data_IF_868958669673
#
_entry.id   IF_868958669673
#
_cell.length_a   1.000
_cell.length_b   1.000
_cell.length_c   1.000
_cell.angle_alpha   90.00
_cell.angle_beta   90.00
_cell.angle_gamma   90.00
#
_symmetry.space_group_name_H-M   'P 1'
#
loop_
_entity.id
_entity.type
_entity.pdbx_description
1 polymer ?
#
# COMPACT_ATOMS: atom_id res chain seq x y z
N UNK A 1 -26.56 11.53 -14.48
CA UNK A 1 -25.72 13.00 -13.23
C UNK A 1 -24.78 12.47 -12.91
N UNK A 2 -23.75 12.95 -13.14
CA UNK A 2 -22.42 12.32 -12.53
C UNK A 2 -22.51 13.32 -11.00
N UNK A 3 -21.99 12.23 -9.87
CA UNK A 3 -22.39 12.47 -8.53
C UNK A 3 -20.72 13.38 -8.41
N UNK A 4 -20.71 14.40 -8.06
CA UNK A 4 -19.36 14.85 -8.32
C UNK A 4 -18.61 14.51 -7.21
N UNK A 5 -17.81 13.51 -7.20
CA UNK A 5 -16.88 12.89 -6.07
C UNK A 5 -15.86 13.91 -5.80
N UNK A 6 -16.22 15.00 -5.10
CA UNK A 6 -15.44 15.53 -3.94
C UNK A 6 -14.35 14.88 -3.26
N UNK A 7 -12.98 14.71 -3.57
CA UNK A 7 -12.26 13.90 -2.76
C UNK A 7 -12.18 14.32 -1.46
N UNK A 8 -12.59 13.34 -0.21
CA UNK A 8 -12.59 13.84 0.79
C UNK A 8 -11.28 14.17 1.34
N UNK A 9 -10.68 15.18 1.96
CA UNK A 9 -9.10 14.95 2.96
C UNK A 9 -9.49 13.84 3.56
N UNK A 10 -8.41 13.22 3.29
CA UNK A 10 -7.76 11.84 3.83
C UNK A 10 -7.35 12.14 5.72
N UNK A 11 -8.04 12.26 6.68
CA UNK A 11 -7.48 12.37 7.62
C UNK A 11 -6.89 11.42 8.15
N UNK A 12 -5.57 10.88 8.68
CA UNK A 12 -4.48 10.28 9.27
C UNK A 12 -4.57 10.35 10.58
N UNK A 13 -5.30 10.23 11.58
CA UNK A 13 -5.51 10.22 13.08
C UNK A 13 -4.67 8.84 13.84
N UNK A 14 -4.56 7.69 12.68
CA UNK A 14 -4.11 6.84 14.24
C UNK A 14 -3.69 5.42 12.86
N UNK A 15 -2.42 5.41 13.21
CA UNK A 15 -1.50 4.62 12.25
C UNK A 15 -1.34 3.54 13.08
N UNK A 16 -1.06 2.38 12.34
CA UNK A 16 -0.73 1.04 13.21
C UNK A 16 0.66 0.93 12.23
N UNK A 17 1.74 0.77 12.73
CA UNK A 17 3.19 0.27 12.69
C UNK A 17 3.43 -1.47 13.23
N UNK A 18 3.15 -2.33 12.10
CA UNK A 18 3.58 -3.41 12.69
C UNK A 18 5.02 -3.77 12.85
N UNK A 19 6.08 -4.43 13.65
CA UNK A 19 6.87 -4.45 13.54
C UNK A 19 7.66 -6.19 13.95
N UNK A 20 8.59 -7.10 13.73
CA UNK A 20 8.95 -7.84 14.23
C UNK A 20 10.40 -7.46 14.66
N UNK A 21 10.70 -6.00 14.39
CA UNK A 21 12.50 -5.59 14.77
C UNK A 21 13.14 -6.06 13.74
N UNK A 22 12.96 -6.88 12.57
CA UNK A 22 13.68 -7.37 11.59
C UNK A 22 14.65 -5.85 11.02
N UNK A 23 15.80 -5.71 10.19
CA UNK A 23 16.48 -4.19 9.87
C UNK A 23 15.38 -3.94 8.88
N UNK A 24 14.47 -5.43 7.76
CA UNK A 24 13.43 -4.76 6.60
C UNK A 24 12.74 -3.75 7.43
N UNK A 25 11.78 -3.52 8.38
CA UNK A 25 10.94 -2.78 9.34
C UNK A 25 11.53 -1.18 9.34
N UNK A 26 12.88 -0.93 8.98
CA UNK A 26 13.69 0.12 9.70
C UNK A 26 13.05 1.17 8.44
N UNK A 27 12.92 1.29 7.32
CA UNK A 27 12.30 1.94 6.22
C UNK A 27 10.66 2.26 6.61
N UNK A 28 9.83 1.16 6.75
CA UNK A 28 8.79 1.35 7.06
C UNK A 28 7.93 2.00 8.20
N UNK A 29 9.22 2.25 9.27
CA UNK A 29 8.98 2.89 10.58
C UNK A 29 9.78 4.04 10.05
N UNK A 30 10.67 4.88 9.05
CA UNK A 30 10.72 5.94 8.72
C UNK A 30 9.14 6.99 7.66
N UNK A 31 8.87 5.82 7.05
CA UNK A 31 7.58 6.02 6.53
C UNK A 31 6.64 6.46 7.70
N UNK A 32 6.50 5.51 8.37
CA UNK A 32 5.56 5.81 9.61
C UNK A 32 5.51 6.94 10.48
N UNK A 33 6.95 7.37 11.01
CA UNK A 33 7.30 8.75 11.70
C UNK A 33 6.93 10.11 10.44
N UNK A 34 7.33 9.79 9.57
CA UNK A 34 7.12 10.84 8.71
C UNK A 34 5.73 11.18 8.43
N UNK A 35 4.65 10.08 8.01
CA UNK A 35 3.28 10.18 8.03
C UNK A 35 2.42 10.57 9.01
N UNK A 36 3.53 10.54 10.38
CA UNK A 36 2.74 10.61 11.41
C UNK A 36 3.08 11.61 12.32
N UNK A 37 4.12 12.59 11.66
CA UNK A 37 4.28 13.84 11.79
C UNK A 37 3.49 14.85 10.77
N UNK A 38 3.66 14.71 9.81
CA UNK A 38 2.97 15.61 8.62
C UNK A 38 1.27 15.43 9.00
N UNK A 39 0.36 14.57 9.68
CA UNK A 39 -0.78 14.67 9.79
C UNK A 39 -1.37 14.76 11.18
N UNK A 40 -0.32 14.54 12.46
CA UNK A 40 -0.31 14.67 13.34
C UNK A 40 -1.07 13.78 13.86
N UNK A 41 -0.45 12.34 13.32
CA UNK A 41 -1.59 10.91 13.95
C UNK A 41 -0.51 10.29 15.01
N UNK A 42 -1.42 9.89 15.77
CA UNK A 42 -1.07 8.75 17.17
C UNK A 42 -0.27 7.65 16.63
N UNK A 43 0.71 7.03 16.49
CA UNK A 43 1.26 6.26 16.22
C UNK A 43 0.61 4.62 17.17
N UNK A 44 0.52 4.16 16.92
CA UNK A 44 0.53 2.67 17.20
C UNK A 44 1.64 1.48 16.83
N UNK A 45 2.72 1.16 17.78
CA UNK A 45 3.58 0.16 17.84
C UNK A 45 2.90 -0.84 17.88
N UNK A 46 3.34 -1.39 17.17
CA UNK A 46 2.80 -2.73 17.34
C UNK A 46 3.47 -4.30 17.11
N UNK A 47 3.83 -5.22 18.18
CA UNK A 47 5.02 -6.27 18.21
C UNK A 47 3.99 -7.36 18.35
N UNK A 48 3.70 -8.32 17.62
CA UNK A 48 2.80 -9.74 17.79
C UNK A 48 3.32 -10.61 18.01
N UNK A 49 3.29 -11.64 19.00
CA UNK A 49 4.17 -12.94 19.30
C UNK A 49 3.47 -14.09 19.15
N UNK A 50 3.85 -14.63 18.31
CA UNK A 50 3.27 -16.01 17.40
C UNK A 50 2.80 -17.57 19.26
N UNK A 51 1.98 -17.72 18.86
CA UNK A 51 1.58 -18.68 19.94
C UNK A 51 2.45 -19.79 19.90
N UNK A 52 3.30 -20.06 20.49
CA UNK A 52 4.56 -21.19 20.66
C UNK A 52 3.69 -22.26 21.45
N UNK A 53 3.60 -23.71 20.35
CA UNK A 53 3.03 -24.72 21.04
C UNK A 53 3.90 -25.72 21.73
N UNK A 54 3.76 -25.58 23.21
CA UNK A 54 3.91 -26.19 24.12
C UNK A 54 5.41 -27.22 23.63
N UNK A 55 6.66 -26.65 23.00
CA UNK A 55 7.54 -27.78 23.03
C UNK A 55 8.59 -28.20 24.12
N UNK A 56 8.70 -29.11 24.79
CA UNK A 56 9.50 -29.29 25.82
C UNK A 56 11.14 -29.59 25.62
N UNK A 57 11.34 -28.52 25.13
CA UNK A 57 12.99 -28.61 24.63
C UNK A 57 13.71 -26.80 24.56
N UNK A 58 14.14 -26.34 25.84
CA UNK A 58 15.07 -25.51 25.48
C UNK A 58 14.92 -24.32 24.51
N UNK A 59 13.26 -23.19 25.39
CA UNK A 59 13.44 -22.36 24.61
C UNK A 59 13.97 -21.25 25.97
N UNK A 60 14.13 -19.91 25.88
CA UNK A 60 13.69 -18.76 26.99
C UNK A 60 12.32 -19.05 27.50
N UNK A 61 12.45 -18.90 28.82
CA UNK A 61 10.71 -18.77 29.21
C UNK A 61 10.07 -17.63 28.57
N UNK A 62 8.60 -17.64 28.30
CA UNK A 62 7.60 -16.77 27.66
C UNK A 62 7.45 -15.43 28.12
N UNK A 63 8.29 -15.48 29.57
CA UNK A 63 8.50 -14.11 30.11
C UNK A 63 9.69 -13.43 29.56
N UNK A 64 10.64 -13.82 29.65
CA UNK A 64 12.06 -13.36 29.27
C UNK A 64 11.96 -13.27 27.65
N UNK A 65 11.16 -13.55 26.76
CA UNK A 65 10.90 -12.96 25.43
C UNK A 65 10.07 -12.39 25.24
N UNK A 66 8.98 -11.95 26.30
CA UNK A 66 8.29 -10.87 26.39
C UNK A 66 8.82 -9.30 27.47
N UNK A 67 9.86 -9.73 28.00
CA UNK A 67 10.78 -8.49 28.37
C UNK A 67 11.89 -8.03 27.15
N UNK A 68 12.29 -9.40 26.39
CA UNK A 68 12.92 -8.35 25.73
C UNK A 68 12.45 -7.79 24.32
N UNK A 69 11.35 -8.31 24.37
CA UNK A 69 10.13 -7.37 23.00
C UNK A 69 9.88 -6.15 23.74
N UNK A 70 9.28 -6.19 25.04
CA UNK A 70 9.35 -4.66 26.05
C UNK A 70 10.71 -3.75 25.76
N UNK A 71 11.76 -4.17 25.88
CA UNK A 71 13.03 -3.60 25.93
C UNK A 71 13.42 -2.91 24.88
N UNK A 72 13.09 -4.03 23.40
CA UNK A 72 13.38 -3.30 22.20
C UNK A 72 12.14 -2.63 21.90
N UNK A 73 10.90 -2.04 21.92
CA UNK A 73 9.63 -1.80 22.12
C UNK A 73 10.31 0.13 22.61
N UNK A 74 10.92 -0.04 23.81
CA UNK A 74 10.93 1.13 24.59
C UNK A 74 12.27 1.63 23.77
N UNK A 75 12.98 0.47 23.60
CA UNK A 75 14.23 1.34 22.62
C UNK A 75 14.14 1.88 21.37
N UNK A 76 13.32 1.86 20.68
CA UNK A 76 12.77 1.97 19.64
C UNK A 76 11.95 3.16 19.70
N UNK A 77 10.81 3.11 20.86
CA UNK A 77 10.60 4.48 21.37
C UNK A 77 11.12 5.70 21.87
N UNK A 78 12.14 5.53 22.84
CA UNK A 78 13.36 6.45 23.19
C UNK A 78 13.57 7.30 22.33
N UNK A 79 13.72 6.77 21.06
CA UNK A 79 14.47 7.67 19.76
C UNK A 79 13.96 9.06 19.27
N UNK A 80 14.37 10.29 19.02
CA UNK A 80 14.29 11.42 19.20
C UNK A 80 13.28 11.61 18.44
N UNK A 81 13.13 10.62 17.42
CA UNK A 81 11.72 10.69 16.14
C UNK A 81 10.70 10.32 17.03
N UNK A 82 10.68 9.59 18.16
CA UNK A 82 9.12 9.46 19.06
C UNK A 82 8.99 10.46 19.79
N UNK A 83 10.05 11.52 20.29
CA UNK A 83 9.46 12.32 21.43
C UNK A 83 8.96 13.02 21.37
N UNK A 84 8.67 13.32 19.82
CA UNK A 84 7.22 14.73 19.60
C UNK A 84 6.28 13.94 19.02
N UNK A 85 6.11 12.56 19.04
CA UNK A 85 4.55 11.72 18.26
C UNK A 85 4.03 11.23 20.17
N UNK A 86 2.20 11.90 19.81
CA UNK A 86 1.70 10.59 20.40
C UNK A 86 2.03 9.13 19.75
N UNK A 87 2.07 8.23 20.90
CA UNK A 87 2.23 6.69 20.38
C UNK A 87 1.82 5.98 21.71
N UNK A 88 1.63 4.56 21.30
CA UNK A 88 1.15 3.93 21.89
C UNK A 88 2.03 2.23 21.61
N UNK A 89 2.42 1.30 22.72
CA UNK A 89 3.58 0.17 22.73
C UNK A 89 1.93 -0.64 22.68
N UNK A 90 1.72 -1.65 21.90
CA UNK A 90 0.75 -2.82 22.06
C UNK A 90 2.07 -4.20 21.71
N UNK A 91 1.96 -5.00 22.66
CA UNK A 91 2.88 -6.38 22.68
C UNK A 91 1.37 -7.62 22.60
N UNK A 92 1.14 -8.28 21.80
CA UNK A 92 0.26 -8.91 21.36
C UNK A 92 0.40 -10.61 21.49
N UNK A 93 0.03 -11.50 21.59
CA UNK A 93 -0.16 -12.45 21.07
C UNK A 93 -1.55 -13.42 20.17
N UNK A 94 -0.94 -14.24 19.09
CA UNK A 94 -1.65 -14.11 18.47
C UNK A 94 -1.12 -14.59 16.93
N UNK A 95 -2.45 -14.92 16.23
CA UNK A 95 -2.23 -15.14 14.80
C UNK A 95 -1.60 -13.10 13.86
N UNK A 96 -1.26 -12.67 13.62
CA UNK A 96 -0.82 -11.86 13.48
C UNK A 96 -1.90 -10.85 12.68
N UNK A 97 -2.31 -11.58 11.53
CA UNK A 97 -3.09 -10.77 10.50
C UNK A 97 -4.60 -10.56 11.25
N UNK A 98 -4.65 -11.95 12.08
CA UNK A 98 -6.22 -11.51 13.33
C UNK A 98 -6.27 -10.46 14.52
N UNK A 99 -4.81 -10.72 15.39
CA UNK A 99 -4.51 -9.22 15.48
C UNK A 99 -4.68 -7.95 15.78
N UNK A 100 -3.87 -7.63 14.15
CA UNK A 100 -4.20 -6.45 13.70
C UNK A 100 -5.25 -6.10 13.08
N UNK A 101 -6.40 -7.12 12.46
CA UNK A 101 -7.83 -6.73 12.48
C UNK A 101 -8.53 -6.54 13.35
N UNK A 102 -8.45 -6.84 14.70
CA UNK A 102 -8.52 -6.56 15.96
C UNK A 102 -8.33 -5.30 16.41
N UNK A 103 -6.94 -4.70 16.52
CA UNK A 103 -6.62 -3.52 16.91
C UNK A 103 -7.15 -2.14 15.47
N UNK A 104 -7.17 -2.78 14.48
CA UNK A 104 -7.75 -1.69 13.42
C UNK A 104 -9.49 -1.26 13.77
N UNK A 105 -10.05 -2.47 14.52
CA UNK A 105 -11.28 -1.77 14.74
C UNK A 105 -12.00 -1.19 16.07
N UNK A 106 -10.75 -1.25 16.78
CA UNK A 106 -10.26 -1.50 18.69
C UNK A 106 -9.83 0.27 18.70
N UNK A 107 -8.91 0.64 17.64
CA UNK A 107 -8.30 1.58 18.26
C UNK A 107 -8.68 2.33 16.76
N UNK A 108 -9.79 2.37 16.01
CA UNK A 108 -9.90 3.35 14.90
C UNK A 108 -8.88 3.57 13.85
N UNK A 109 -8.01 2.58 13.11
CA UNK A 109 -6.64 2.51 12.96
C UNK A 109 -7.22 3.38 11.19
N UNK A 110 -6.11 4.04 11.16
CA UNK A 110 -6.74 4.57 9.75
C UNK A 110 -5.68 4.00 8.38
N UNK A 111 -4.63 3.57 8.71
CA UNK A 111 -3.40 3.31 8.14
C UNK A 111 -2.27 2.12 8.73
N UNK A 112 -2.67 0.77 8.01
CA UNK A 112 -1.25 0.06 8.82
C UNK A 112 -0.10 0.33 7.92
N UNK A 113 0.73 0.23 8.47
CA UNK A 113 2.26 0.66 7.41
C UNK A 113 3.26 -0.85 8.41
N UNK A 114 3.51 -1.80 6.80
CA UNK A 114 4.10 -2.77 7.26
C UNK A 114 5.13 -2.88 6.23
N UNK A 115 6.30 -3.76 6.38
CA UNK A 115 7.36 -4.21 5.76
C UNK A 115 7.02 -5.58 4.65
N UNK A 116 7.48 -5.21 3.63
CA UNK A 116 6.93 -6.72 2.94
C UNK A 116 8.02 -7.84 3.35
N UNK A 117 9.57 -7.44 3.73
CA UNK A 117 10.63 -8.44 4.16
C UNK A 117 10.69 -8.73 5.38
N UNK A 118 9.96 -10.07 5.74
CA UNK A 118 10.35 -10.39 7.37
C UNK A 118 11.79 -11.20 7.43
N UNK A 119 12.23 -11.99 8.79
CA UNK A 119 13.23 -12.40 8.79
C UNK A 119 13.63 -13.44 8.00
N UNK A 120 12.82 -14.29 6.53
CA UNK A 120 13.13 -15.32 5.95
C UNK A 120 13.08 -14.98 4.40
N UNK A 121 12.64 -13.67 4.40
CA UNK A 121 12.35 -12.86 3.00
C UNK A 121 13.88 -12.53 2.16
N UNK A 122 14.49 -12.35 2.80
CA UNK A 122 15.93 -11.69 2.23
C UNK A 122 16.28 -12.55 0.46
N UNK A 123 16.34 -13.93 0.42
CA UNK A 123 16.36 -14.51 -0.53
C UNK A 123 15.18 -14.69 -1.89
N UNK A 124 14.20 -14.29 -1.96
CA UNK A 124 13.14 -14.43 -2.77
C UNK A 124 12.12 -13.04 -2.77
N UNK A 125 12.24 -12.86 -3.89
CA UNK A 125 10.73 -11.44 -4.31
C UNK A 125 9.26 -11.88 -4.12
N UNK A 126 9.54 -12.56 -2.64
CA UNK A 126 7.94 -12.67 -2.07
C UNK A 126 7.98 -11.66 -0.95
N UNK A 127 6.36 -11.60 -0.90
CA UNK A 127 5.56 -10.61 0.02
C UNK A 127 5.90 -12.05 1.62
N UNK A 128 6.42 -11.43 2.50
CA UNK A 128 6.52 -12.52 3.41
C UNK A 128 4.40 -12.97 3.56
N UNK A 129 4.64 -14.21 4.62
CA UNK A 129 2.96 -14.41 4.98
C UNK A 129 2.38 -13.62 5.68
N UNK A 130 2.84 -12.74 6.81
CA UNK A 130 2.28 -11.87 7.21
C UNK A 130 1.69 -10.93 6.35
N UNK A 131 2.40 -10.00 5.77
CA UNK A 131 2.59 -9.53 5.01
C UNK A 131 1.60 -9.30 3.50
N UNK A 132 1.63 -10.18 3.11
CA UNK A 132 0.59 -11.35 2.13
C UNK A 132 -0.94 -10.90 2.92
N UNK A 133 -0.72 -11.52 4.54
CA UNK A 133 -2.20 -11.98 4.49
C UNK A 133 -2.97 -10.69 5.25
N UNK A 134 -1.75 -9.66 5.92
CA UNK A 134 -2.49 -8.33 5.78
C UNK A 134 -2.94 -7.55 5.11
N UNK A 135 -2.01 -7.61 3.53
CA UNK A 135 -2.22 -7.31 2.54
C UNK A 135 -3.70 -7.96 1.78
N UNK A 136 -3.96 -8.84 1.93
CA UNK A 136 -4.97 -9.71 1.41
C UNK A 136 -6.53 -9.35 2.24
N UNK A 137 -6.52 -8.84 3.53
CA UNK A 137 -7.27 -9.38 4.23
C UNK A 137 -7.75 -7.66 4.97
N UNK A 138 -6.81 -6.83 5.41
CA UNK A 138 -7.10 -5.21 6.30
C UNK A 138 -8.26 -4.56 5.72
N UNK A 139 -8.86 -4.00 6.95
CA UNK A 139 -10.55 -3.51 6.58
C UNK A 139 -10.04 -1.93 6.96
N UNK A 140 -8.40 -1.45 6.48
CA UNK A 140 -8.25 0.16 6.22
C UNK A 140 -7.21 -0.20 5.44
N UNK A 141 -6.52 1.42 4.45
CA UNK A 141 -6.13 1.24 3.58
C UNK A 141 -4.42 0.47 4.60
N UNK A 142 -3.57 0.24 3.41
CA UNK A 142 -1.92 -0.90 3.91
C UNK A 142 -0.76 0.09 3.08
N UNK A 143 -0.06 0.88 3.78
CA UNK A 143 1.20 1.02 3.30
C UNK A 143 1.52 -0.01 3.51
N UNK A 144 2.30 -0.49 2.16
CA UNK A 144 3.46 -1.62 1.72
C UNK A 144 5.17 -1.11 1.85
N UNK A 145 5.92 -1.46 2.33
CA UNK A 145 7.57 -0.90 2.38
C UNK A 145 8.61 -1.92 2.07
N UNK A 146 8.77 -2.05 0.66
CA UNK A 146 9.31 -2.84 0.19
C UNK A 146 11.07 -2.96 0.48
N UNK A 147 11.65 -3.87 0.17
CA UNK A 147 13.56 -3.71 0.43
C UNK A 147 13.78 -2.79 -0.79
N UNK A 148 13.34 -2.65 -1.70
CA UNK A 148 13.50 -1.87 -2.87
C UNK A 148 13.39 -0.31 -2.75
N UNK A 149 12.61 0.06 -1.67
CA UNK A 149 12.31 1.00 -1.43
C UNK A 149 13.00 2.05 -0.89
N UNK A 150 13.75 2.95 -2.00
CA UNK A 150 15.23 3.95 -1.92
C UNK A 150 14.10 4.76 -1.56
N UNK A 151 13.26 5.31 -2.38
CA UNK A 151 12.95 6.76 -2.69
C UNK A 151 11.51 6.62 -1.01
N UNK A 152 11.88 7.26 -0.17
CA UNK A 152 11.10 7.99 0.70
C UNK A 152 11.92 9.28 1.10
N UNK A 153 11.27 10.28 0.92
CA UNK A 153 11.97 11.45 1.53
C UNK A 153 12.02 12.07 2.91
N UNK A 154 13.48 11.72 3.41
CA UNK A 154 13.84 11.89 4.14
C UNK A 154 13.03 12.90 5.34
N UNK A 155 12.38 13.97 4.83
CA UNK A 155 11.62 14.97 5.05
C UNK A 155 9.96 14.57 4.98
N UNK A 156 9.78 13.40 4.70
CA UNK A 156 8.40 13.21 4.48
C UNK A 156 7.30 13.18 3.49
N UNK A 157 7.79 14.64 2.84
CA UNK A 157 7.11 14.80 1.93
C UNK A 157 7.13 13.81 0.43
N UNK A 158 5.99 13.65 -0.08
CA UNK A 158 6.06 13.34 -0.89
C UNK A 158 6.02 14.32 -2.34
N UNK A 159 6.51 13.92 -3.52
CA UNK A 159 6.52 15.30 -4.80
C UNK A 159 6.33 14.50 -5.85
N UNK A 160 6.10 13.28 -5.62
CA UNK A 160 5.15 12.73 -7.11
C UNK A 160 4.33 11.02 -6.63
N UNK A 161 3.69 11.15 -6.69
CA UNK A 161 2.07 10.17 -6.62
C UNK A 161 1.88 9.66 -8.03
N UNK A 162 2.12 8.23 -8.07
CA UNK A 162 1.94 7.24 -9.21
C UNK A 162 0.45 6.71 -8.77
N UNK A 163 -0.47 6.82 -9.36
CA UNK A 163 -2.31 6.24 -9.43
C UNK A 163 -2.21 5.16 -10.57
N UNK A 164 -2.31 3.89 -10.09
CA UNK A 164 -2.37 2.60 -11.12
C UNK A 164 -3.30 2.44 -11.49
N UNK A 165 -4.41 2.42 -12.29
CA UNK A 165 -5.81 1.86 -12.61
C UNK A 165 -6.23 1.32 -13.99
N UNK A 166 -6.95 0.01 -13.30
CA UNK A 166 -7.69 -0.39 -14.72
C UNK A 166 -9.19 0.03 -14.74
N UNK A 167 -9.93 0.65 -14.57
CA UNK A 167 -10.78 1.36 -14.61
C UNK A 167 -11.97 0.35 -13.76
N UNK A 168 -11.52 -0.53 -13.05
CA UNK A 168 -12.19 -1.46 -12.65
C UNK A 168 -12.79 -0.72 -11.19
N UNK A 169 -13.67 -1.71 -10.61
CA UNK A 169 -14.24 -0.84 -9.94
C UNK A 169 -13.23 -1.07 -8.02
N UNK A 170 -12.92 -1.76 -8.25
CA UNK A 170 -11.99 -1.72 -6.98
C UNK A 170 -10.49 -0.61 -7.24
N UNK A 171 -10.12 -0.61 -8.16
CA UNK A 171 -9.12 0.41 -8.70
C UNK A 171 -9.67 1.61 -8.51
N UNK A 172 -10.52 2.45 -8.91
CA UNK A 172 -11.44 3.54 -8.28
C UNK A 172 -11.19 3.56 -6.77
N UNK A 173 -10.80 2.86 -6.24
CA UNK A 173 -11.06 3.34 -4.60
C UNK A 173 -10.16 3.92 -4.39
N UNK A 174 -8.91 3.67 -4.74
CA UNK A 174 -7.68 4.06 -4.16
C UNK A 174 -7.57 5.87 -5.22
N UNK A 175 -7.64 6.16 -6.06
CA UNK A 175 -8.09 7.29 -6.72
C UNK A 175 -8.35 8.52 -5.51
N UNK A 176 -9.47 8.64 -4.69
CA UNK A 176 -9.59 9.69 -3.72
C UNK A 176 -7.97 9.87 -2.59
N UNK A 177 -7.96 8.41 -2.48
CA UNK A 177 -6.11 8.54 -1.75
C UNK A 177 -4.90 9.62 -2.50
N UNK A 178 -5.32 8.78 -3.72
CA UNK A 178 -4.22 9.50 -4.67
C UNK A 178 -4.45 10.93 -4.65
N UNK A 179 -5.68 11.42 -5.01
CA UNK A 179 -6.10 13.19 -4.97
C UNK A 179 -5.79 13.69 -3.71
N UNK A 180 -5.94 13.16 -2.64
CA UNK A 180 -5.88 14.00 -1.39
C UNK A 180 -4.89 13.88 -0.87
N UNK A 181 -3.76 12.81 -0.88
CA UNK A 181 -2.47 12.87 -0.83
C UNK A 181 -1.37 13.56 -1.62
N UNK A 182 -1.94 13.69 -3.33
CA UNK A 182 -1.14 14.95 -4.02
C UNK A 182 -1.91 16.45 -3.70
N UNK A 183 -2.60 16.81 -3.49
CA UNK A 183 -3.48 18.18 -2.90
C UNK A 183 -3.00 18.47 -1.66
N UNK A 184 -2.81 17.73 -0.61
CA UNK A 184 -1.77 17.77 0.57
C UNK A 184 -0.38 17.88 0.81
N UNK A 185 0.42 17.39 -0.19
CA UNK A 185 1.68 17.21 -0.36
C UNK A 185 2.27 17.98 -1.43
N UNK A 186 1.68 18.89 -2.11
CA UNK A 186 1.43 19.48 -3.44
C UNK A 186 2.59 18.79 -4.51
N UNK A 187 1.82 17.37 -4.57
CA UNK A 187 3.16 16.83 -5.33
C UNK A 187 2.25 16.75 -6.58
N UNK A 188 2.75 15.97 -7.95
CA UNK A 188 2.60 15.87 -9.07
C UNK A 188 1.52 14.64 -8.97
N UNK A 189 0.52 14.27 -9.93
CA UNK A 189 -0.21 13.19 -9.59
C UNK A 189 0.14 12.50 -11.13
N UNK A 190 0.24 11.23 -11.08
CA UNK A 190 0.19 10.63 -12.93
C UNK A 190 -0.40 9.79 -12.35
N UNK A 191 -1.35 9.38 -12.98
CA UNK A 191 -2.59 8.57 -13.72
C UNK A 191 -2.28 7.72 -14.46
N UNK A 192 -1.86 6.23 -14.47
CA UNK A 192 -0.89 5.18 -15.03
C UNK A 192 -2.44 4.05 -15.10
N UNK A 193 -2.61 3.67 -17.43
CA UNK A 193 -3.41 2.77 -17.41
C UNK A 193 -2.08 1.80 -18.04
N UNK A 194 -2.25 0.64 -18.03
CA UNK A 194 -1.49 -0.47 -18.96
C UNK A 194 -2.56 -0.91 -19.83
N UNK A 195 -2.59 -0.94 -21.25
CA UNK A 195 -2.91 -1.26 -21.89
C UNK A 195 -2.29 -2.74 -22.75
N UNK A 196 -3.48 -3.72 -22.94
CA UNK A 196 -2.51 -4.82 -23.34
C UNK A 196 -1.63 -4.23 -24.97
N UNK A 197 -0.49 -5.16 -24.95
CA UNK A 197 0.21 -5.40 -25.89
C UNK A 197 -0.56 -5.53 -27.48
N UNK A 198 -0.30 -4.52 -28.53
CA UNK A 198 -0.84 -4.65 -29.81
C UNK A 198 -0.18 -5.73 -30.20
N UNK A 199 -1.71 -6.94 -30.71
CA UNK A 199 -1.23 -8.13 -31.19
C UNK A 199 -1.88 -8.88 -30.06
N UNK A 200 -1.69 -8.88 -29.20
CA UNK A 200 -2.38 -10.15 -28.12
C UNK A 200 -3.57 -10.00 -28.11
N UNK A 201 -3.80 -11.40 -28.60
CA UNK A 201 -5.25 -11.75 -28.90
C UNK A 201 -6.42 -11.34 -27.40
N UNK A 202 -7.54 -10.58 -27.34
CA UNK A 202 -8.25 -11.03 -26.34
C UNK A 202 -9.16 -11.94 -26.40
N UNK A 203 -9.11 -12.37 -25.16
CA UNK A 203 -9.76 -13.74 -24.64
C UNK A 203 -11.05 -13.69 -25.44
N UNK A 204 -11.76 -12.92 -25.84
CA UNK A 204 -13.34 -12.44 -26.28
C UNK A 204 -13.09 -12.53 -27.99
N UNK A 205 -12.01 -12.51 -28.59
CA UNK A 205 -12.28 -12.16 -29.65
C UNK A 205 -12.35 -13.65 -30.61
N UNK A 206 -13.27 -13.25 -31.81
CA UNK A 206 -13.54 -14.59 -32.64
C UNK A 206 -12.85 -14.91 -33.39
N UNK A 207 -11.46 -16.35 -33.81
CA UNK A 207 -10.48 -16.35 -34.47
C UNK A 207 -11.44 -16.18 -35.42
N UNK A 208 -9.92 -15.68 -36.11
CA UNK A 208 -10.21 -14.53 -37.64
C UNK A 208 -10.33 -13.28 -37.93
N UNK A 209 -11.18 -12.76 -37.01
CA UNK A 209 -11.37 -11.39 -36.93
C UNK A 209 -10.92 -10.32 -36.02
N UNK A 210 -9.19 -10.13 -35.95
CA UNK A 210 -8.78 -9.05 -35.45
C UNK A 210 -9.02 -7.71 -36.02
N UNK A 211 -10.15 -7.19 -35.27
CA UNK A 211 -10.10 -5.68 -35.96
C UNK A 211 -8.65 -4.89 -36.03
N UNK A 212 -8.18 -4.48 -37.06
CA UNK A 212 -6.87 -3.27 -36.99
C UNK A 212 -7.45 -2.53 -36.26
N UNK A 213 -7.13 -2.48 -34.73
CA UNK A 213 -6.93 -1.44 -34.37
C UNK A 213 -6.15 -0.66 -34.09
N UNK A 214 -6.44 1.07 -34.41
CA UNK A 214 -5.35 2.19 -34.18
C UNK A 214 -5.29 2.27 -32.95
N UNK A 215 -3.77 2.00 -32.39
CA UNK A 215 -3.63 1.67 -31.41
C UNK A 215 -3.17 3.39 -30.64
N UNK A 216 -3.04 4.56 -31.84
CA UNK A 216 -3.07 6.03 -31.17
C UNK A 216 -4.36 6.28 -30.81
N UNK A 217 -5.46 5.32 -31.58
CA UNK A 217 -6.79 6.03 -30.96
C UNK A 217 -7.41 5.14 -29.70
N UNK A 218 -6.96 3.89 -29.63
CA UNK A 218 -6.71 3.27 -28.35
C UNK A 218 -6.48 4.42 -27.27
N UNK A 219 -5.23 4.70 -27.37
CA UNK A 219 -4.17 5.07 -26.58
C UNK A 219 -5.00 6.82 -26.23
N UNK A 220 -5.38 7.68 -27.38
CA UNK A 220 -6.38 8.88 -26.79
C UNK A 220 -7.71 8.40 -26.11
N UNK A 221 -8.20 7.51 -26.46
CA UNK A 221 -10.05 7.23 -25.83
C UNK A 221 -9.28 7.19 -24.39
N UNK A 222 -7.94 6.23 -23.84
CA UNK A 222 -7.93 5.76 -22.76
C UNK A 222 -7.42 7.31 -22.05
N UNK A 223 -6.66 7.59 -22.16
CA UNK A 223 -6.34 9.31 -21.87
C UNK A 223 -7.81 9.59 -21.13
N UNK A 224 -8.62 9.96 -22.60
CA UNK A 224 -9.65 10.77 -22.14
C UNK A 224 -10.53 9.95 -20.94
N UNK A 225 -10.63 8.66 -20.77
CA UNK A 225 -11.27 8.04 -19.87
C UNK A 225 -10.60 8.30 -18.26
N UNK A 226 -8.84 8.22 -18.22
CA UNK A 226 -8.29 8.69 -17.01
C UNK A 226 -8.47 10.32 -16.96
N UNK A 227 -8.75 11.18 -17.79
CA UNK A 227 -8.66 12.67 -17.75
C UNK A 227 -10.70 13.04 -16.63
N UNK A 228 -10.98 12.01 -16.99
CA UNK A 228 -12.63 11.67 -16.71
C UNK A 228 -13.16 11.69 -15.71
N UNK A 229 -11.63 10.71 -14.95
CA UNK A 229 -11.81 10.20 -13.14
C UNK A 229 -11.07 11.28 -12.06
N UNK A 230 -11.16 12.22 -12.88
CA UNK A 230 -10.78 13.54 -11.87
C UNK A 230 -11.35 15.01 -11.97
N UNK A 231 -11.93 14.92 -11.04
CA UNK A 231 -13.43 16.11 -11.27
C UNK A 231 -12.58 17.29 -11.38
N UNK A 232 -13.29 18.32 -12.44
CA UNK A 232 -13.16 19.29 -12.56
C UNK A 232 -12.96 20.19 -11.26
N UNK A 233 -13.59 19.76 -9.84
CA UNK A 233 -13.73 20.62 -8.47
C UNK A 233 -12.74 20.27 -8.05
N UNK A 234 -11.78 19.44 -8.19
CA UNK A 234 -10.60 19.42 -7.74
C UNK A 234 -9.43 20.11 -7.55
N UNK A 235 -8.96 20.81 -6.75
CA UNK A 235 -7.49 22.31 -6.76
C UNK A 235 -6.74 21.83 -6.85
N UNK A 236 -6.10 20.58 -7.52
CA UNK A 236 -4.95 19.57 -7.44
C UNK A 236 -3.83 21.08 -7.81
N UNK A 237 -2.73 21.15 -7.35
CA UNK A 237 -1.26 22.25 -7.28
C UNK A 237 -0.70 22.33 -8.08
N UNK A 238 -1.16 20.95 -9.41
CA UNK A 238 -0.32 20.44 -10.19
C UNK A 238 -1.06 20.29 -10.93
N UNK A 239 -1.34 20.47 -12.97
CA UNK A 239 -2.15 19.55 -13.50
C UNK A 239 -1.97 17.78 -13.52
N UNK A 240 -2.59 17.30 -13.15
CA UNK A 240 -2.60 15.87 -13.38
C UNK A 240 -1.66 15.02 -14.66
N UNK A 241 -0.79 14.26 -14.94
CA UNK A 241 -0.33 13.49 -16.09
C UNK A 241 -1.27 12.63 -15.94
N UNK A 242 -1.34 12.22 -17.33
CA UNK A 242 -2.24 10.78 -17.65
C UNK A 242 -0.97 10.38 -18.76
N UNK A 243 -1.11 9.28 -18.36
CA UNK A 243 -0.28 8.38 -18.90
C UNK A 243 -0.72 6.42 -19.51
N UNK A 244 -0.86 6.36 -20.48
CA UNK A 244 -0.81 5.28 -21.28
C UNK A 244 0.22 4.20 -22.17
N UNK A 245 0.26 3.50 -21.08
CA UNK A 245 1.30 2.27 -21.62
C UNK A 245 0.81 1.09 -22.46
N UNK A 246 1.21 0.16 -22.93
CA UNK A 246 1.11 -1.08 -23.21
C UNK A 246 2.15 -1.95 -22.60
N UNK A 247 1.37 -3.25 -22.46
CA UNK A 247 2.35 -4.41 -21.86
C UNK A 247 2.07 -5.05 -20.76
N UNK A 248 3.14 -5.44 -19.86
CA UNK A 248 2.73 -6.18 -18.71
C UNK A 248 2.47 -5.49 -17.73
N UNK A 249 1.32 -5.58 -17.12
CA UNK A 249 0.61 -4.47 -16.42
C UNK A 249 1.77 -3.78 -14.93
N UNK A 250 2.33 -5.08 -13.99
CA UNK A 250 3.02 -5.31 -12.79
C UNK A 250 4.23 -4.52 -13.15
N UNK A 251 4.92 -5.12 -14.37
CA UNK A 251 6.38 -4.28 -14.79
C UNK A 251 6.09 -3.05 -15.12
N UNK A 252 5.15 -2.47 -16.14
CA UNK A 252 4.93 -1.32 -16.74
C UNK A 252 5.21 -0.55 -15.20
N UNK A 253 4.06 -0.62 -14.56
CA UNK A 253 3.87 -0.06 -13.00
C UNK A 253 5.32 0.28 -12.21
N UNK A 254 5.75 -0.63 -11.92
CA UNK A 254 7.42 -0.88 -11.49
C UNK A 254 7.81 0.09 -12.23
N UNK A 255 8.70 0.05 -13.60
CA UNK A 255 9.10 0.45 -14.25
C UNK A 255 8.94 2.07 -14.18
N UNK A 256 7.37 2.26 -14.36
CA UNK A 256 6.84 4.62 -14.32
C UNK A 256 7.37 4.65 -12.69
N UNK A 257 7.04 3.87 -11.95
CA UNK A 257 7.66 4.16 -10.55
C UNK A 257 8.92 4.41 -9.75
N UNK A 258 9.82 4.52 -10.64
CA UNK A 258 11.00 4.60 -10.22
C UNK A 258 11.38 6.38 -10.18
N UNK A 259 10.26 7.02 -10.85
CA UNK A 259 9.61 8.39 -10.34
C UNK A 259 9.23 8.73 -9.76
N UNK A 260 8.77 8.08 -8.84
CA UNK A 260 7.62 8.14 -7.86
C UNK A 260 8.42 7.80 -6.32
N UNK A 261 7.57 8.75 -5.49
CA UNK A 261 7.74 8.40 -3.88
C UNK A 261 6.85 7.40 -3.91
N UNK A 262 5.42 7.56 -4.26
CA UNK A 262 4.63 6.61 -3.88
C UNK A 262 3.23 5.74 -4.95
N UNK A 263 3.22 5.02 -4.66
CA UNK A 263 2.12 4.08 -5.77
C UNK A 263 1.07 3.81 -5.01
N UNK A 264 -0.20 4.80 -5.15
CA UNK A 264 -1.79 4.21 -5.26
C UNK A 264 -2.15 3.13 -5.99
N UNK A 265 -1.94 1.97 -5.46
CA UNK A 265 -3.68 0.69 -6.25
C UNK A 265 -4.96 1.05 -4.98
N UNK A 266 -5.70 0.75 -5.93
CA UNK A 266 -7.04 -0.20 -5.68
C UNK A 266 -6.46 -1.73 -5.65
N UNK A 267 -7.04 -2.30 -4.77
CA UNK A 267 -7.30 -3.97 -4.76
C UNK A 267 -8.48 -4.37 -4.79
N UNK A 268 -8.62 -5.54 -4.91
CA UNK A 268 -9.92 -6.59 -4.92
C UNK A 268 -9.27 -7.91 -3.56
N UNK A 269 -10.31 -7.77 -3.10
CA UNK A 269 -9.97 -8.51 -2.02
C UNK A 269 -10.38 -10.18 -2.37
N UNK A 270 -9.41 -10.95 -1.55
CA UNK A 270 -9.66 -12.24 -2.50
C UNK A 270 -11.30 -12.83 -2.08
N UNK A 271 -12.01 -13.68 -3.04
CA UNK A 271 -13.17 -14.50 -2.55
C UNK A 271 -12.50 -15.67 -2.14
N UNK A 272 -13.63 -16.43 -1.44
CA UNK A 272 -12.98 -17.85 -0.92
C UNK A 272 -12.57 -18.83 -2.68
N UNK A 273 -13.05 -18.53 -3.27
CA UNK A 273 -12.97 -19.24 -4.64
C UNK A 273 -11.81 -18.73 -5.35
N UNK A 274 -11.47 -17.08 -4.87
CA UNK A 274 -9.62 -16.75 -5.15
C UNK A 274 -8.51 -16.69 -4.84
N UNK A 275 -8.72 -17.07 -3.67
CA UNK A 275 -7.35 -17.69 -2.63
C UNK A 275 -6.49 -18.30 -3.32
N UNK A 276 -6.65 -18.95 -4.48
CA UNK A 276 -5.28 -19.95 -4.63
C UNK A 276 -4.96 -19.45 -6.29
N UNK A 277 -5.82 -18.12 -6.90
CA UNK A 277 -5.41 -17.77 -7.86
C UNK A 277 -4.49 -16.46 -7.57
N UNK A 278 -3.46 -17.46 -8.48
CA UNK A 278 -2.05 -16.22 -8.76
C UNK A 278 -1.86 -15.40 -8.12
N UNK A 279 -0.32 -14.67 -7.79
CA UNK A 279 -0.61 -13.36 -7.75
C UNK A 279 -0.72 -12.32 -8.72
N UNK A 280 -2.20 -11.47 -8.13
CA UNK A 280 -2.36 -10.49 -9.32
C UNK A 280 -1.16 -9.32 -9.19
N UNK A 281 -1.52 -8.28 -10.06
CA UNK A 281 -0.92 -7.48 -10.51
C UNK A 281 -0.30 -6.26 -9.60
N UNK A 282 -1.61 -6.08 -8.79
CA UNK A 282 -0.80 -5.66 -7.40
C UNK A 282 -0.08 -6.33 -6.33
N UNK A 283 -0.16 -7.48 -6.12
CA UNK A 283 0.73 -8.34 -5.41
C UNK A 283 2.36 -8.39 -6.22
N UNK A 284 2.49 -8.35 -7.40
CA UNK A 284 3.55 -8.37 -8.18
C UNK A 284 4.08 -6.41 -7.71
N UNK A 285 3.52 -5.95 -8.55
CA UNK A 285 4.31 -4.29 -7.81
C UNK A 285 4.38 -4.12 -6.24
N UNK A 286 3.73 -4.81 -5.30
CA UNK A 286 3.85 -4.73 -4.10
C UNK A 286 5.51 -5.06 -4.10
N UNK A 287 5.83 -6.14 -4.12
CA UNK A 287 6.84 -6.82 -4.11
C UNK A 287 8.31 -6.91 -4.41
N UNK A 288 8.00 -5.90 -5.74
CA UNK A 288 9.03 -5.58 -7.18
C UNK A 288 8.99 -3.62 -6.82
N UNK A 289 7.93 -2.93 -6.09
CA UNK A 289 7.90 -1.54 -6.22
C UNK A 289 9.56 -0.96 -5.49
N UNK A 290 9.72 0.09 -6.47
CA UNK A 290 11.04 1.30 -5.52
C UNK A 290 10.44 2.26 -4.96
N UNK A 291 9.35 2.31 -4.03
CA UNK A 291 9.27 3.03 -3.50
C UNK A 291 8.17 2.78 -2.44
N UNK A 292 7.33 3.17 -1.75
CA UNK A 292 6.15 2.46 -0.67
C UNK A 292 4.61 2.33 -1.63
N UNK A 293 3.90 1.45 -1.73
CA UNK A 293 2.67 1.05 -1.94
C UNK A 293 1.70 1.33 -1.16
N UNK A 294 0.87 2.10 -1.13
CA UNK A 294 -0.27 2.23 -0.57
C UNK A 294 -1.46 1.68 -1.18
N UNK A 295 -1.98 0.39 -1.08
CA UNK A 295 -2.85 -0.55 -1.06
C UNK A 295 -4.35 -0.13 -0.74
N UNK A 296 -5.70 0.10 -1.25
CA UNK A 296 -6.69 0.25 -0.58
C UNK A 296 -8.07 -0.67 -0.90
N UNK A 297 -8.65 -1.38 -0.43
CA UNK A 297 -9.20 -2.24 -0.51
C UNK A 297 -10.58 -1.43 -0.30
N UNK A 298 -11.86 -2.47 -1.41
CA UNK A 298 -13.13 -1.67 -1.45
C UNK A 298 -14.18 -1.42 -0.26
N UNK A 299 -13.57 -1.60 0.83
CA UNK A 299 -14.30 -1.47 1.93
C UNK A 299 -14.31 -0.10 3.28
N UNK A 300 -12.94 0.29 2.48
CA UNK A 300 -12.82 1.42 3.58
C UNK A 300 -13.54 2.41 2.56
N UNK A 301 -14.67 3.19 3.91
CA UNK A 301 -15.61 4.40 3.20
C UNK A 301 -14.48 5.98 4.02
N UNK A 302 -14.15 6.51 3.32
CA UNK A 302 -13.46 7.73 3.72
C UNK A 302 -14.42 8.40 4.75
N UNK A 303 -14.38 8.55 5.72
CA UNK A 303 -15.13 9.84 6.53
C UNK A 303 -15.40 11.20 6.10
#
# INVERSE_FOLDING_TARGET
>A
MASVIVAPSIQLQNILFATDFSPSTQKALSCTLSLAHHYGAEVYLVNVMPHLPFVEAVQPEPEQIGLSVKQRMTDLTSSESFRSLRHKELIEEGEVAEVLSKLVRRYYIDLIVISTGGRKAQEKLLLGSVAEEVFRNAECPVLTVGPHAARWAADGHLRHILYATDFGPESIHGLPYAISLAEENRARLTLLHVAPEPGVALPEAQPGTLPVLDWEEVAAATENQLRALIPEANQLWHEPEYDVQFGSPAETIVKTAETADMIVLGVKRPTPLTKHLGAGVAYQVVCESPCPVLSVGARYRVK
#
